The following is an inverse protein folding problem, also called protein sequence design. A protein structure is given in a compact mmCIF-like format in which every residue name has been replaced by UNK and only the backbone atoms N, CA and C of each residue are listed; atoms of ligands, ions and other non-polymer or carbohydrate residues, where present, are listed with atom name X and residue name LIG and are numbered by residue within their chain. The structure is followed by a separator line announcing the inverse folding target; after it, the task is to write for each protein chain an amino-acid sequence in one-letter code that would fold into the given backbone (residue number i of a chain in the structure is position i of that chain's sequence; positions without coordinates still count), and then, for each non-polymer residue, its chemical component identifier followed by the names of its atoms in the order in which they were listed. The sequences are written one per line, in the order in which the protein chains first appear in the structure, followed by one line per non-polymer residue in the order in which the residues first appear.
data_IF_695502842826
#
_entry.id   IF_695502842826
#
_cell.length_a   1.000
_cell.length_b   1.000
_cell.length_c   1.000
_cell.angle_alpha   90.00
_cell.angle_beta   90.00
_cell.angle_gamma   90.00
#
_symmetry.space_group_name_H-M   'P 1'
#
loop_
_entity.id
_entity.type
_entity.pdbx_description
1 polymer ?
#
# COMPACT_ATOMS: atom_id res chain seq x y z
N UNK A 1 12.40 -10.25 -10.19
CA UNK A 1 12.29 -9.66 -8.66
C UNK A 1 10.86 -8.69 -8.81
N UNK A 2 9.83 -8.89 -9.06
CA UNK A 2 8.23 -7.93 -9.19
C UNK A 2 7.68 -7.22 -8.05
N UNK A 3 7.49 -6.29 -8.12
CA UNK A 3 7.30 -5.47 -6.61
C UNK A 3 5.90 -4.88 -6.82
N UNK A 4 4.56 -4.86 -6.52
CA UNK A 4 3.64 -4.24 -6.10
C UNK A 4 3.90 -3.25 -4.87
N UNK A 5 2.99 -2.02 -4.94
CA UNK A 5 2.39 -1.33 -4.15
C UNK A 5 1.38 -0.77 -3.98
N UNK A 6 1.08 -1.17 -2.80
CA UNK A 6 -0.18 -0.43 -2.23
C UNK A 6 0.39 0.87 -0.98
N UNK A 7 -1.35 1.27 -1.24
CA UNK A 7 -1.40 2.49 -0.05
C UNK A 7 -1.44 2.08 1.51
N UNK A 8 -0.69 2.54 2.78
CA UNK A 8 -0.44 1.99 3.51
C UNK A 8 -1.45 2.96 5.32
N UNK A 9 -2.03 3.59 4.43
CA UNK A 9 -2.64 5.04 5.44
C UNK A 9 -4.05 4.40 6.26
N UNK A 10 -4.36 4.54 7.16
CA UNK A 10 -5.78 4.47 7.65
C UNK A 10 -6.87 4.64 7.16
N UNK A 11 -6.74 5.88 6.54
CA UNK A 11 -7.74 6.60 5.30
C UNK A 11 -7.48 5.75 4.19
N UNK A 12 -6.82 5.13 3.62
CA UNK A 12 -6.26 5.00 1.79
C UNK A 12 -7.51 3.88 2.15
N UNK A 13 -7.88 3.49 0.90
CA UNK A 13 -8.26 2.17 -0.01
C UNK A 13 -7.55 1.09 -0.26
N UNK A 14 -7.47 0.31 0.63
CA UNK A 14 -6.63 -0.84 1.14
C UNK A 14 -6.52 -2.31 0.04
N UNK A 15 -8.13 -2.15 -0.57
CA UNK A 15 -8.63 -3.03 -1.73
C UNK A 15 -7.80 -2.79 -2.57
N UNK A 16 -7.30 -1.83 -3.44
CA UNK A 16 -5.94 -1.88 -4.72
C UNK A 16 -4.86 -3.21 -4.14
N UNK A 17 -4.24 -2.79 -2.92
CA UNK A 17 -3.47 -3.71 -2.31
C UNK A 17 -3.44 -5.13 -2.22
N UNK A 18 -4.42 -5.23 -2.16
CA UNK A 18 -5.31 -6.29 -2.14
C UNK A 18 -5.35 -7.20 -3.54
N UNK A 19 -5.61 -6.61 -3.93
CA UNK A 19 -6.07 -7.16 -5.66
C UNK A 19 -4.57 -7.63 -6.25
N UNK A 20 -3.29 -6.69 -5.58
CA UNK A 20 -2.03 -6.53 -6.34
C UNK A 20 -1.48 -7.58 -5.23
N UNK A 21 -1.89 -8.23 -4.48
CA UNK A 21 -1.17 -9.22 -3.52
C UNK A 21 -2.31 -10.69 -4.09
N UNK A 22 -3.10 -10.83 -4.52
CA UNK A 22 -3.87 -11.86 -4.78
C UNK A 22 -3.59 -12.11 -6.39
N UNK A 23 -3.11 -11.68 -7.19
CA UNK A 23 -3.45 -10.97 -8.50
C UNK A 23 -1.91 -10.79 -9.63
N UNK A 24 -1.25 -10.45 -8.70
CA UNK A 24 0.00 -9.30 -9.31
C UNK A 24 1.21 -9.91 -9.35
N UNK A 25 1.10 -11.71 -9.31
CA UNK A 25 2.35 -12.26 -9.19
C UNK A 25 3.39 -11.35 -8.83
N UNK A 26 3.26 -10.65 -7.49
CA UNK A 26 4.62 -9.78 -6.85
C UNK A 26 5.41 -11.00 -6.16
N UNK A 27 6.57 -10.63 -6.00
CA UNK A 27 7.63 -11.31 -4.92
C UNK A 27 7.95 -10.66 -4.04
N UNK A 28 6.82 -9.05 -3.87
CA UNK A 28 7.26 -8.33 -2.73
C UNK A 28 5.86 -7.15 -2.75
N UNK A 29 5.33 -7.06 -1.62
CA UNK A 29 4.56 -5.31 -1.56
C UNK A 29 4.78 -4.78 -0.72
N UNK A 30 4.72 -3.52 -0.99
CA UNK A 30 5.72 -2.54 -0.29
C UNK A 30 4.38 -1.22 -0.01
N UNK A 31 4.00 -0.39 1.17
CA UNK A 31 3.09 0.45 1.32
C UNK A 31 3.83 1.18 1.10
N UNK A 32 3.39 2.54 1.09
CA UNK A 32 3.57 3.84 1.00
C UNK A 32 3.19 4.91 2.50
N UNK A 33 3.64 5.40 3.17
CA UNK A 33 3.61 6.10 3.83
C UNK A 33 3.47 7.57 4.39
N UNK A 34 3.29 7.91 3.11
CA UNK A 34 3.42 9.92 2.49
C UNK A 34 2.14 10.00 3.70
N UNK A 35 1.27 9.65 3.78
CA UNK A 35 0.13 10.20 5.04
C UNK A 35 0.09 10.84 6.29
N UNK A 36 0.65 8.92 6.21
CA UNK A 36 1.42 9.17 7.95
C UNK A 36 1.83 10.11 8.55
N UNK A 37 2.91 11.23 7.79
CA UNK A 37 3.47 11.71 8.99
C UNK A 37 3.06 13.04 8.61
N UNK A 38 2.00 13.56 7.82
CA UNK A 38 1.11 14.59 7.32
C UNK A 38 -0.33 14.66 8.04
N UNK A 39 -0.73 13.70 8.29
CA UNK A 39 -1.98 13.42 8.94
C UNK A 39 -1.62 13.18 10.40
N UNK A 40 -0.45 12.34 10.80
CA UNK A 40 -0.01 11.87 12.19
C UNK A 40 0.02 13.14 13.48
N UNK A 41 -0.02 14.54 12.61
CA UNK A 41 0.26 15.65 13.04
C UNK A 41 -1.28 16.40 12.92
N UNK A 42 -2.43 16.47 12.84
CA UNK A 42 -3.52 16.43 12.58
C UNK A 42 -4.43 16.34 13.47
#
# INVERSE_FOLDING_TARGET
MRIGAGAGFSGDRIEPAVVVAERGAIDFLVFECLAERTMALA
#
